data_IF_862578484010
#
_entry.id   IF_862578484010
#
_cell.length_a   1.000
_cell.length_b   1.000
_cell.length_c   1.000
_cell.angle_alpha   90.00
_cell.angle_beta   90.00
_cell.angle_gamma   90.00
#
_symmetry.space_group_name_H-M   'P 1'
#
loop_
_entity.id
_entity.type
_entity.pdbx_description
1 polymer ?
#
# COMPACT_ATOMS: atom_id res chain seq x y z
N UNK A 1 38.04 33.65 30.97
CA UNK A 1 37.06 32.53 30.97
C UNK A 1 38.11 31.02 31.75
N UNK A 2 38.01 30.87 32.77
CA UNK A 2 39.11 30.05 33.30
C UNK A 2 38.87 28.44 32.52
N UNK A 3 39.40 28.23 32.54
CA UNK A 3 39.93 26.01 32.01
C UNK A 3 38.49 25.56 31.99
N UNK A 4 38.01 25.64 33.37
CA UNK A 4 37.22 24.85 33.38
C UNK A 4 35.83 25.12 33.15
N UNK A 5 35.37 26.31 32.43
CA UNK A 5 34.37 27.00 32.15
C UNK A 5 34.84 26.68 30.49
N UNK A 6 35.64 26.55 29.59
CA UNK A 6 35.92 26.27 27.88
C UNK A 6 35.56 24.94 28.25
N UNK A 7 36.05 23.97 28.95
CA UNK A 7 35.59 22.74 28.85
C UNK A 7 34.23 22.05 28.65
N UNK A 8 33.33 22.80 29.67
CA UNK A 8 31.47 22.37 29.64
C UNK A 8 30.86 23.47 28.64
N UNK A 9 31.66 24.16 28.19
CA UNK A 9 31.13 25.17 27.28
C UNK A 9 31.59 23.76 25.33
N UNK A 10 32.27 23.28 25.27
CA UNK A 10 32.53 22.33 24.43
C UNK A 10 31.53 21.34 24.40
N UNK A 11 31.73 20.29 25.44
CA UNK A 11 30.93 19.29 25.78
C UNK A 11 29.30 19.47 25.71
N UNK A 12 29.01 21.02 26.26
CA UNK A 12 27.53 20.82 25.55
C UNK A 12 27.14 22.00 24.45
N UNK A 13 28.03 22.05 23.70
CA UNK A 13 27.95 22.03 21.74
C UNK A 13 27.93 20.90 21.52
N UNK A 14 29.13 20.29 21.68
CA UNK A 14 29.02 18.32 20.89
C UNK A 14 28.19 17.20 21.45
N UNK A 15 27.27 17.37 22.55
CA UNK A 15 26.17 17.25 22.93
C UNK A 15 24.67 17.92 21.95
N UNK A 16 24.44 19.14 22.04
CA UNK A 16 23.79 19.78 21.16
C UNK A 16 23.80 19.54 19.82
N UNK A 17 24.95 19.74 19.16
CA UNK A 17 25.22 19.36 17.95
C UNK A 17 24.76 17.45 17.91
N UNK A 18 25.14 16.86 18.24
CA UNK A 18 24.41 15.25 18.71
C UNK A 18 23.26 15.39 18.44
N UNK A 19 22.93 15.90 19.59
CA UNK A 19 20.62 16.01 19.81
C UNK A 19 20.39 16.68 18.52
N UNK A 20 21.16 17.58 17.60
CA UNK A 20 20.26 18.46 16.20
C UNK A 20 20.83 17.06 15.55
N UNK A 21 21.82 16.39 15.07
CA UNK A 21 22.10 14.86 14.24
C UNK A 21 21.58 14.33 14.10
N UNK A 22 20.88 13.55 15.41
CA UNK A 22 20.36 12.19 16.19
C UNK A 22 19.06 12.37 14.97
N UNK A 23 17.70 13.10 14.59
CA UNK A 23 16.66 13.04 13.97
C UNK A 23 16.59 13.27 12.99
N UNK A 24 18.01 13.73 12.17
CA UNK A 24 18.71 13.85 10.91
C UNK A 24 19.01 12.76 10.28
N UNK A 25 19.79 11.75 11.15
CA UNK A 25 20.40 10.58 10.79
C UNK A 25 18.81 9.81 11.30
N UNK A 26 18.08 9.58 11.73
CA UNK A 26 17.22 8.35 11.46
C UNK A 26 16.06 8.89 10.74
N UNK A 27 15.46 10.37 10.45
CA UNK A 27 15.37 10.27 8.80
C UNK A 27 16.10 9.64 8.07
N UNK A 28 17.32 9.89 7.97
CA UNK A 28 18.07 9.72 6.30
C UNK A 28 18.06 8.00 6.24
N UNK A 29 17.94 7.05 7.84
CA UNK A 29 17.94 5.88 7.78
C UNK A 29 16.74 4.90 7.63
N UNK A 30 15.73 5.99 7.33
CA UNK A 30 14.57 4.99 7.05
C UNK A 30 14.20 5.67 5.91
N UNK A 31 15.02 5.32 4.81
CA UNK A 31 14.21 5.78 3.19
C UNK A 31 13.04 5.44 3.04
N UNK A 32 11.92 6.00 3.09
CA UNK A 32 10.86 5.61 2.50
C UNK A 32 10.95 4.52 1.34
N UNK A 33 10.10 3.28 1.34
CA UNK A 33 10.05 1.90 0.22
C UNK A 33 9.32 1.97 -0.40
N UNK A 34 8.17 2.31 -1.57
CA UNK A 34 6.81 0.91 -1.89
C UNK A 34 7.19 -0.49 -1.51
N UNK A 35 6.24 -1.02 -0.98
CA UNK A 35 6.28 -2.57 -1.03
C UNK A 35 4.91 -3.01 -2.05
N UNK A 36 5.15 -3.80 -3.33
CA UNK A 36 4.57 -4.27 -4.53
C UNK A 36 3.96 -5.58 -3.33
N UNK A 37 2.58 -4.97 -2.87
CA UNK A 37 1.30 -5.69 -1.74
C UNK A 37 0.95 -7.50 -2.98
N UNK A 38 0.36 -6.94 -4.14
CA UNK A 38 -0.18 -8.32 -4.37
C UNK A 38 -0.49 -8.13 -6.05
N UNK A 39 -0.06 -9.03 -6.70
CA UNK A 39 -0.11 -9.11 -8.30
C UNK A 39 -1.32 -10.04 -8.62
N UNK A 40 -2.11 -9.53 -9.55
CA UNK A 40 -3.31 -9.99 -9.84
C UNK A 40 -3.59 -9.78 -11.06
N UNK A 41 -2.86 -11.12 -11.16
CA UNK A 41 -3.28 -11.48 -13.07
C UNK A 41 -4.53 -11.80 -13.53
N UNK A 42 -4.67 -11.08 -14.93
CA UNK A 42 -6.75 -11.57 -15.04
C UNK A 42 -6.64 -12.23 -16.03
N UNK A 43 -7.00 -12.96 -16.66
CA UNK A 43 -7.20 -13.68 -17.92
C UNK A 43 -6.48 -14.93 -17.77
N UNK A 44 -5.64 -15.42 -17.14
CA UNK A 44 -5.41 -17.13 -17.47
C UNK A 44 -6.84 -18.11 -16.87
N UNK A 45 -6.68 -19.13 -17.44
CA UNK A 45 -7.96 -20.14 -17.40
C UNK A 45 -7.38 -21.22 -16.11
N UNK A 46 -5.79 -21.26 -16.85
CA UNK A 46 -5.09 -21.82 -15.70
C UNK A 46 -4.35 -20.39 -14.70
N UNK A 47 -5.14 -20.60 -13.32
CA UNK A 47 -5.04 -20.07 -12.07
C UNK A 47 -3.28 -20.33 -11.44
N UNK A 48 -2.86 -21.32 -12.27
CA UNK A 48 -1.47 -21.35 -11.65
C UNK A 48 0.00 -20.76 -12.99
N UNK A 49 -0.58 -19.83 -13.74
CA UNK A 49 0.19 -19.51 -14.82
C UNK A 49 0.89 -18.55 -13.40
N UNK A 50 2.31 -18.71 -13.57
CA UNK A 50 2.83 -17.66 -12.82
C UNK A 50 2.67 -16.18 -13.12
N UNK A 51 2.28 -14.99 -12.29
CA UNK A 51 2.38 -13.46 -12.75
C UNK A 51 3.65 -13.06 -12.82
N UNK A 52 4.71 -14.09 -12.58
CA UNK A 52 6.36 -13.51 -13.20
C UNK A 52 6.28 -13.69 -14.87
N UNK A 53 5.50 -14.53 -15.33
CA UNK A 53 5.17 -14.20 -16.97
C UNK A 53 4.98 -12.92 -17.70
N UNK A 54 3.92 -12.83 -17.17
CA UNK A 54 3.44 -11.31 -17.90
C UNK A 54 3.88 -10.24 -17.46
N UNK A 55 3.99 -9.76 -16.21
CA UNK A 55 5.46 -8.98 -15.60
C UNK A 55 6.54 -8.92 -15.49
N UNK A 56 6.81 -7.89 -16.38
CA UNK A 56 8.87 -7.84 -16.07
C UNK A 56 8.94 -6.95 -15.26
N UNK A 57 10.09 -6.71 -14.20
CA UNK A 57 10.24 -5.72 -13.35
C UNK A 57 11.98 -5.30 -13.34
N UNK A 58 12.32 -4.25 -14.04
CA UNK A 58 14.15 -3.96 -14.40
C UNK A 58 14.09 -2.76 -13.55
N UNK A 59 15.56 -3.30 -12.92
CA UNK A 59 16.46 -2.69 -12.23
C UNK A 59 17.77 -2.36 -12.39
N UNK A 60 17.90 -0.98 -13.15
CA UNK A 60 19.19 -0.68 -14.04
C UNK A 60 19.75 -1.52 -14.52
N UNK A 61 18.14 -2.12 -16.13
CA UNK A 61 18.42 -3.05 -16.91
C UNK A 61 18.55 -4.47 -16.41
N UNK A 62 18.91 -4.93 -15.31
CA UNK A 62 18.50 -6.20 -14.96
C UNK A 62 17.40 -6.68 -14.39
N UNK A 63 16.68 -7.93 -14.80
CA UNK A 63 15.26 -7.93 -14.50
C UNK A 63 15.68 -8.82 -13.41
N UNK A 64 14.20 -8.63 -12.36
CA UNK A 64 13.84 -9.00 -11.32
C UNK A 64 13.28 -10.21 -11.07
N UNK A 65 13.29 -11.13 -10.57
CA UNK A 65 12.27 -11.98 -9.89
C UNK A 65 11.26 -11.45 -9.07
N UNK A 66 9.97 -11.43 -9.50
CA UNK A 66 9.15 -10.82 -9.14
C UNK A 66 8.09 -11.50 -8.22
N UNK A 67 7.60 -11.22 -6.82
CA UNK A 67 8.05 -11.58 -5.52
C UNK A 67 6.62 -10.69 -4.87
N UNK A 68 5.79 -11.63 -4.16
CA UNK A 68 5.17 -10.60 -2.80
C UNK A 68 5.96 -10.17 -1.86
N UNK A 69 5.40 -8.38 -1.39
CA UNK A 69 6.32 -7.77 -0.64
C UNK A 69 7.61 -7.22 -1.27
N UNK A 70 7.77 -7.43 -2.63
CA UNK A 70 8.91 -6.88 -3.01
C UNK A 70 8.90 -5.23 -2.94
N UNK A 71 10.53 -4.46 -2.81
CA UNK A 71 10.44 -3.25 -2.47
C UNK A 71 10.73 -2.48 -3.65
N UNK A 72 9.71 -1.93 -4.15
CA UNK A 72 9.65 -0.72 -5.63
C UNK A 72 10.81 0.38 -5.24
N UNK A 73 11.50 0.74 -6.01
CA UNK A 73 12.58 2.00 -5.87
C UNK A 73 12.43 2.64 -6.56
N UNK A 74 12.66 4.13 -6.56
CA UNK A 74 12.76 5.26 -7.74
C UNK A 74 13.94 4.30 -8.91
N UNK A 75 13.33 4.75 -10.42
CA UNK A 75 13.72 3.67 -11.06
C UNK A 75 13.25 2.49 -12.02
N UNK A 76 12.69 2.17 -11.32
CA UNK A 76 12.54 0.23 -11.03
C UNK A 76 11.85 0.87 -12.09
N UNK A 77 11.42 -0.25 -13.45
CA UNK A 77 10.63 -0.05 -14.46
C UNK A 77 9.83 -1.83 -14.44
N UNK A 78 8.39 -2.17 -14.84
CA UNK A 78 7.62 -2.33 -14.61
C UNK A 78 6.73 -2.58 -16.18
N UNK A 79 7.03 -3.73 -16.81
CA UNK A 79 6.21 -4.02 -17.94
C UNK A 79 5.21 -5.27 -18.03
N UNK A 80 4.09 -4.90 -18.51
CA UNK A 80 3.04 -6.16 -18.72
C UNK A 80 3.22 -6.52 -20.25
N UNK A 81 4.12 -7.52 -20.57
CA UNK A 81 3.92 -7.96 -21.56
C UNK A 81 3.05 -9.41 -22.23
N UNK A 82 2.07 -9.50 -20.70
CA UNK A 82 0.66 -10.43 -21.31
C UNK A 82 -0.37 -10.16 -22.05
N UNK A 83 -0.56 -10.41 -22.66
CA UNK A 83 -2.13 -10.46 -23.64
C UNK A 83 -2.83 -10.29 -22.60
N UNK A 84 -2.72 -10.85 -21.10
CA UNK A 84 -4.07 -10.87 -19.92
C UNK A 84 -3.72 -9.45 -19.37
N UNK A 85 -4.62 -8.71 -18.47
CA UNK A 85 -4.48 -7.41 -18.01
C UNK A 85 -4.02 -7.72 -16.85
N UNK A 86 -3.03 -6.73 -16.27
CA UNK A 86 -2.48 -7.25 -14.84
C UNK A 86 -2.92 -5.84 -14.36
N UNK A 87 -3.60 -6.45 -12.81
CA UNK A 87 -3.36 -5.89 -11.79
C UNK A 87 -2.73 -5.33 -10.47
N UNK A 88 -1.84 -4.72 -10.47
CA UNK A 88 -1.20 -4.40 -9.40
C UNK A 88 -1.27 -3.73 -8.65
N UNK A 89 -1.52 -3.68 -7.28
CA UNK A 89 -1.82 -3.84 -6.18
C UNK A 89 -0.45 -3.22 -5.56
N UNK A 90 -0.22 -1.78 -5.35
CA UNK A 90 1.16 -1.12 -4.64
C UNK A 90 0.38 -0.59 -3.37
N UNK A 91 0.75 -1.25 -2.60
CA UNK A 91 0.39 -0.66 -1.00
C UNK A 91 1.54 0.14 -0.57
N UNK A 92 1.95 1.02 -0.55
CA UNK A 92 3.23 2.23 -0.21
C UNK A 92 2.81 1.84 1.53
N UNK A 93 3.58 0.79 1.95
CA UNK A 93 3.41 0.57 3.52
C UNK A 93 4.32 1.77 4.28
N UNK A 94 3.86 2.61 5.02
CA UNK A 94 4.59 3.22 6.14
C UNK A 94 4.64 4.92 6.24
N UNK A 95 3.94 5.26 7.18
CA UNK A 95 4.54 6.04 8.37
C UNK A 95 4.11 5.49 9.23
N UNK A 96 4.92 5.05 10.41
CA UNK A 96 4.50 5.06 11.86
C UNK A 96 4.81 6.06 12.50
N UNK A 97 4.07 7.23 12.34
CA UNK A 97 3.71 8.25 13.85
C UNK A 97 3.58 7.67 14.82
N UNK A 98 4.38 7.68 15.97
CA UNK A 98 4.29 7.01 17.21
C UNK A 98 3.75 5.78 17.21
N UNK A 99 2.29 5.03 17.29
CA UNK A 99 2.45 3.88 17.65
C UNK A 99 0.89 3.05 16.70
N UNK A 100 0.77 4.54 15.75
CA UNK A 100 -0.43 3.99 14.29
C UNK A 100 0.57 4.32 13.16
N UNK A 101 0.08 2.63 12.48
CA UNK A 101 0.31 2.63 10.79
C UNK A 101 -0.62 3.01 9.97
N UNK A 102 -0.73 4.08 9.08
CA UNK A 102 -1.20 4.59 8.13
C UNK A 102 -1.32 3.20 7.43
N UNK A 103 -1.85 3.06 6.85
CA UNK A 103 -2.07 1.99 5.35
C UNK A 103 -2.28 2.84 4.42
N UNK A 104 -1.30 2.98 3.35
CA UNK A 104 -1.74 3.97 2.37
C UNK A 104 -2.15 2.96 1.00
N UNK A 105 -3.49 3.06 0.34
CA UNK A 105 -3.71 2.41 -1.09
C UNK A 105 -3.80 2.72 -1.85
N UNK A 106 -2.64 2.32 -3.08
CA UNK A 106 -3.38 3.25 -4.31
C UNK A 106 -3.44 1.91 -5.13
N UNK A 107 -4.59 1.62 -6.02
CA UNK A 107 -4.92 0.85 -6.79
C UNK A 107 -4.34 0.95 -7.96
N UNK A 108 -3.34 0.41 -8.74
CA UNK A 108 -2.74 0.56 -9.98
C UNK A 108 -3.04 -0.82 -10.77
N UNK A 109 -3.90 -0.49 -11.79
CA UNK A 109 -4.08 -1.00 -13.00
C UNK A 109 -3.47 -0.95 -13.97
N UNK A 110 -2.83 -2.07 -14.75
CA UNK A 110 -1.78 -1.75 -16.04
C UNK A 110 -2.62 -2.90 -16.87
N UNK A 111 -3.04 -2.11 -18.02
CA UNK A 111 -3.87 -2.81 -19.58
C UNK A 111 -2.67 -3.47 -20.25
N UNK A 112 -2.58 -4.15 -21.20
CA UNK A 112 -1.95 -5.29 -21.70
C UNK A 112 -0.69 -4.08 -23.00
N UNK A 113 0.84 -4.07 -22.38
CA UNK A 113 2.04 -3.58 -23.36
C UNK A 113 2.18 -1.90 -22.53
N UNK A 114 1.50 -2.05 -21.20
CA UNK A 114 1.64 -0.52 -20.53
C UNK A 114 3.29 -0.61 -19.52
N UNK A 115 3.50 0.34 -19.90
CA UNK A 115 5.29 0.44 -19.69
C UNK A 115 5.22 1.90 -18.36
N UNK A 116 5.83 1.43 -17.38
CA UNK A 116 5.73 2.32 -16.14
C UNK A 116 6.95 2.08 -15.43
N UNK A 117 7.71 3.47 -15.58
CA UNK A 117 8.95 3.59 -14.31
C UNK A 117 8.68 4.55 -13.09
N UNK A 118 8.59 4.20 -11.95
CA UNK A 118 8.75 4.15 -10.40
C UNK A 118 9.16 5.52 -10.25
N UNK A 119 8.77 6.99 -10.35
CA UNK A 119 9.57 8.37 -10.02
C UNK A 119 9.39 8.44 -8.38
N UNK A 120 8.61 8.26 -7.72
CA UNK A 120 8.84 8.36 -6.56
C UNK A 120 7.51 7.29 -5.62
N UNK A 121 8.16 6.43 -5.32
CA UNK A 121 7.28 5.01 -4.99
C UNK A 121 6.84 5.51 -3.40
N UNK A 122 7.56 6.38 -2.79
CA UNK A 122 7.13 7.33 -1.18
C UNK A 122 5.91 8.13 -1.59
N UNK A 123 5.04 7.82 -0.27
CA UNK A 123 4.02 9.16 0.16
C UNK A 123 5.02 9.56 1.07
N UNK A 124 6.29 10.00 0.71
CA UNK A 124 7.24 10.86 1.81
C UNK A 124 6.72 12.09 2.63
N UNK A 125 7.12 12.16 4.32
CA UNK A 125 6.77 13.25 5.11
C UNK A 125 6.98 14.46 4.18
N UNK A 126 7.80 14.82 3.28
CA UNK A 126 8.20 15.86 2.92
C UNK A 126 7.59 16.06 1.04
N UNK A 127 7.30 14.90 0.87
CA UNK A 127 6.65 14.29 -0.66
C UNK A 127 5.90 13.87 -0.67
N UNK A 128 4.77 14.41 -0.26
CA UNK A 128 3.67 13.25 0.09
C UNK A 128 3.24 12.51 -0.90
N UNK A 129 3.21 12.86 -1.96
CA UNK A 129 2.99 12.54 -3.62
C UNK A 129 3.90 11.38 -4.23
N UNK A 130 2.94 9.98 -4.38
CA UNK A 130 3.69 9.21 -5.44
C UNK A 130 3.95 9.58 -6.03
N UNK A 131 4.20 9.06 -7.20
CA UNK A 131 4.47 8.94 -8.65
C UNK A 131 5.00 8.50 -9.87
N UNK A 132 3.99 8.04 -10.77
CA UNK A 132 4.83 7.18 -12.23
C UNK A 132 4.92 7.99 -13.11
N UNK A 133 6.21 7.37 -13.90
CA UNK A 133 6.02 7.92 -15.41
C UNK A 133 5.60 6.52 -15.92
N UNK A 134 4.54 6.97 -17.03
CA UNK A 134 3.70 5.83 -17.90
C UNK A 134 4.96 6.10 -19.45
N UNK A 135 5.23 5.45 -19.93
CA UNK A 135 5.89 5.44 -21.01
C UNK A 135 5.27 5.00 -22.22
N UNK A 136 4.24 4.23 -22.21
CA UNK A 136 3.30 3.76 -22.84
C UNK A 136 2.25 2.69 -22.47
N UNK A 137 1.47 2.75 -23.35
CA UNK A 137 -0.33 1.79 -22.84
C UNK A 137 -1.02 2.30 -21.50
N UNK A 138 -1.42 2.21 -20.81
CA UNK A 138 -2.91 2.32 -20.72
C UNK A 138 -2.90 1.69 -19.14
N UNK A 139 -3.03 2.99 -17.84
CA UNK A 139 -2.63 2.95 -16.65
C UNK A 139 -3.94 3.73 -16.16
N UNK A 140 -4.86 2.36 -14.99
CA UNK A 140 -5.57 2.97 -14.20
C UNK A 140 -5.43 3.01 -12.58
N UNK A 141 -5.91 4.40 -12.10
CA UNK A 141 -5.48 4.59 -10.58
C UNK A 141 -6.99 4.83 -10.15
N UNK A 142 -6.64 4.32 -8.66
CA UNK A 142 -7.45 4.23 -8.02
C UNK A 142 -7.71 4.66 -6.60
N UNK A 143 -7.38 5.84 -6.48
CA UNK A 143 -6.53 6.77 -4.93
C UNK A 143 -8.05 7.57 -4.10
N UNK A 144 -7.96 6.92 -2.87
CA UNK A 144 -8.88 7.72 -1.90
C UNK A 144 -8.70 9.05 -1.08
N UNK A 145 -7.52 9.17 -0.66
CA UNK A 145 -7.32 10.15 0.29
C UNK A 145 -5.74 10.43 0.24
N UNK A 146 -4.68 9.71 -0.77
CA UNK A 146 -3.51 10.22 -0.55
C UNK A 146 -3.27 10.79 -1.96
N UNK A 147 -2.15 11.61 -2.14
CA UNK A 147 -2.14 12.56 -3.64
C UNK A 147 -1.20 11.52 -4.60
N UNK A 148 -1.54 11.62 -5.89
CA UNK A 148 -0.56 10.48 -6.36
C UNK A 148 -0.73 11.04 -7.77
N UNK A 149 0.17 10.80 -8.80
CA UNK A 149 0.48 11.17 -10.27
C UNK A 149 0.73 10.53 -10.66
N UNK A 150 0.59 10.60 -12.24
CA UNK A 150 0.64 9.41 -13.11
C UNK A 150 1.33 11.04 -14.46
N UNK A 151 3.08 10.70 -14.52
CA UNK A 151 3.60 11.71 -15.28
C UNK A 151 3.66 10.97 -16.79
N UNK A 152 3.54 11.59 -18.38
CA UNK A 152 4.03 11.14 -19.22
C UNK A 152 5.47 12.01 -19.90
N UNK A 153 5.49 11.96 -20.65
CA UNK A 153 6.59 12.34 -22.22
C UNK A 153 5.64 13.98 -21.70
N UNK A 154 4.36 14.58 -22.13
CA UNK A 154 4.07 15.47 -21.99
C UNK A 154 3.13 16.07 -20.61
N UNK A 155 2.70 15.53 -20.32
CA UNK A 155 1.43 16.14 -18.83
C UNK A 155 2.11 15.17 -17.73
N UNK A 156 1.61 15.76 -16.49
CA UNK A 156 1.86 15.03 -15.51
C UNK A 156 0.36 15.75 -15.09
N UNK A 157 -0.54 13.98 -14.47
CA UNK A 157 -1.65 14.10 -13.76
C UNK A 157 -1.74 13.16 -12.39
N UNK A 158 -1.80 14.63 -11.88
CA UNK A 158 -2.00 14.30 -10.20
C UNK A 158 -3.26 14.56 -9.41
N UNK A 159 -3.05 14.06 -8.40
CA UNK A 159 -4.74 13.80 -7.58
C UNK A 159 -4.84 13.54 -6.24
N UNK A 160 -5.71 14.00 -5.45
CA UNK A 160 -6.34 13.35 -4.02
C UNK A 160 -7.50 12.87 -4.38
N UNK A 161 -7.78 11.62 -4.01
CA UNK A 161 -8.92 10.88 -3.70
C UNK A 161 -9.64 11.44 -4.84
N UNK A 162 -9.40 10.24 -5.81
CA UNK A 162 -10.05 10.48 -7.17
C UNK A 162 -9.52 8.71 -7.84
N UNK A 163 -10.69 8.54 -9.19
CA UNK A 163 -10.19 7.53 -9.95
C UNK A 163 -10.61 8.53 -11.23
N UNK A 164 -8.98 7.49 -12.08
CA UNK A 164 -8.86 8.18 -13.47
C UNK A 164 -8.01 7.22 -14.02
N UNK A 165 -7.84 7.32 -15.56
CA UNK A 165 -7.06 6.50 -16.20
C UNK A 165 -6.14 7.21 -17.12
N UNK A 166 -4.95 7.04 -17.28
CA UNK A 166 -4.23 7.55 -18.35
C UNK A 166 -3.46 6.62 -19.69
N UNK A 167 -3.79 6.79 -20.97
CA UNK A 167 -3.44 6.24 -22.00
C UNK A 167 -2.51 7.08 -22.49
N UNK A 168 -1.21 6.37 -23.10
CA UNK A 168 -0.23 6.97 -23.76
C UNK A 168 0.13 5.85 -24.60
N UNK A 169 0.15 6.89 -26.44
CA UNK A 169 0.21 6.51 -27.25
C UNK A 169 1.24 6.83 -27.86
N UNK A 170 1.78 6.16 -29.17
CA UNK A 170 3.13 6.35 -29.32
C UNK A 170 3.45 7.36 -30.93
N UNK A 171 2.06 7.76 -30.47
CA UNK A 171 1.76 8.94 -31.78
C UNK A 171 1.71 10.09 -30.95
N UNK A 172 2.51 9.85 -30.15
CA UNK A 172 2.53 11.52 -28.99
C UNK A 172 1.02 11.76 -28.08
N UNK A 173 0.26 10.92 -28.40
CA UNK A 173 -1.46 11.25 -28.08
C UNK A 173 -1.48 10.57 -26.60
N UNK A 174 -1.62 11.49 -25.81
CA UNK A 174 -2.22 11.22 -23.98
C UNK A 174 -3.77 11.32 -24.16
N UNK A 175 -4.39 10.26 -23.68
CA UNK A 175 -5.60 10.46 -23.10
C UNK A 175 -5.66 10.15 -21.71
N UNK A 176 -6.54 11.41 -21.24
CA UNK A 176 -6.90 10.92 -19.71
C UNK A 176 -8.54 11.38 -19.69
N UNK A 177 -8.69 9.83 -18.57
CA UNK A 177 -10.52 9.90 -18.29
C UNK A 177 -10.46 10.03 -17.22
N UNK A 178 -11.03 11.12 -16.42
CA UNK A 178 -11.86 11.05 -15.05
C UNK A 178 -12.99 11.24 -14.37
N UNK A 179 -12.97 9.95 -13.97
CA UNK A 179 -14.40 9.05 -13.60
C UNK A 179 -14.80 9.35 -12.69
N UNK A 180 -13.84 9.98 -11.29
CA UNK A 180 -14.49 10.11 -9.63
C UNK A 180 -13.71 11.25 -9.27
N UNK A 181 -13.82 12.63 -8.64
CA UNK A 181 -13.35 13.51 -8.13
C UNK A 181 -12.92 14.86 -8.91
N UNK A 182 -11.69 15.32 -8.99
CA UNK A 182 -10.46 16.27 -9.61
C UNK A 182 -9.12 15.94 -9.67
N UNK A 183 -8.57 15.96 -10.73
CA UNK A 183 -7.24 15.96 -11.14
C UNK A 183 -6.88 17.31 -11.61
N UNK A 184 -5.15 17.49 -11.35
CA UNK A 184 -4.55 18.37 -11.63
C UNK A 184 -3.92 18.04 -12.68
N UNK A 185 -3.88 18.69 -13.71
CA UNK A 185 -3.24 18.54 -14.52
C UNK A 185 -2.05 19.43 -15.49
N UNK A 186 -0.60 18.97 -15.25
CA UNK A 186 0.63 19.59 -15.83
C UNK A 186 1.25 19.91 -16.94
N UNK A 187 1.89 20.65 -17.60
CA UNK A 187 2.09 20.73 -18.90
C UNK A 187 3.96 20.17 -18.07
N UNK A 188 4.30 18.99 -18.60
CA UNK A 188 5.89 18.90 -18.83
C UNK A 188 6.81 19.93 -19.10
N UNK A 189 6.17 20.20 -20.57
CA UNK A 189 7.41 20.99 -21.16
C UNK A 189 7.03 22.61 -21.07
N UNK A 190 5.89 23.02 -19.78
CA UNK A 190 5.83 24.56 -19.84
C UNK A 190 4.88 25.23 -21.51
N UNK A 191 4.01 24.21 -21.85
CA UNK A 191 3.23 24.33 -22.65
C UNK A 191 2.33 25.50 -22.71
N UNK A 192 1.70 25.13 -21.17
CA UNK A 192 0.37 25.81 -20.76
C UNK A 192 0.12 25.58 -19.56
N UNK A 193 -0.37 26.77 -18.47
CA UNK A 193 -0.82 26.77 -17.14
C UNK A 193 -1.39 25.48 -16.80
N UNK A 194 -1.24 25.16 -15.33
CA UNK A 194 -2.01 23.92 -14.71
C UNK A 194 -3.43 24.16 -15.05
N UNK A 195 -4.85 23.06 -15.27
CA UNK A 195 -5.63 22.82 -15.70
C UNK A 195 -6.11 22.02 -14.47
N UNK A 196 -7.15 22.48 -14.52
CA UNK A 196 -8.09 21.30 -13.00
C UNK A 196 -9.46 20.90 -13.78
N UNK A 197 -9.49 19.52 -13.68
CA UNK A 197 -10.39 18.62 -14.92
C UNK A 197 -11.22 18.13 -13.41
N UNK A 198 -12.71 18.25 -13.84
CA UNK A 198 -13.52 17.78 -12.86
C UNK A 198 -14.08 16.76 -13.39
N UNK A 199 -14.60 15.21 -12.83
CA UNK A 199 -14.95 14.47 -13.47
C UNK A 199 -16.48 14.77 -13.43
N UNK A 200 -17.59 14.12 -14.91
CA UNK A 200 -16.77 13.23 -15.47
C UNK A 200 -16.12 14.35 -16.82
N UNK A 201 -15.09 13.61 -17.05
CA UNK A 201 -14.11 14.31 -18.49
C UNK A 201 -12.98 13.32 -18.87
N UNK A 202 -13.28 13.68 -20.23
CA UNK A 202 -12.40 13.19 -21.00
C UNK A 202 -10.88 14.39 -21.69
N UNK A 203 -9.80 13.98 -21.79
CA UNK A 203 -8.75 14.98 -22.05
C UNK A 203 -8.10 14.34 -23.24
N UNK A 204 -8.11 14.83 -24.02
CA UNK A 204 -7.11 14.63 -24.89
C UNK A 204 -6.23 15.62 -25.34
N UNK A 205 -4.78 15.08 -25.40
CA UNK A 205 -3.20 16.04 -25.38
C UNK A 205 -2.79 15.37 -26.39
N UNK A 206 -2.11 16.26 -27.64
CA UNK A 206 -1.26 15.88 -28.66
C UNK A 206 0.01 16.64 -28.63
N UNK A 207 1.13 15.62 -28.12
CA UNK A 207 2.35 16.25 -27.66
C UNK A 207 2.68 17.18 -26.72
N UNK A 208 2.96 18.51 -27.15
CA UNK A 208 3.05 19.77 -26.29
C UNK A 208 2.11 20.64 -26.27
N UNK A 209 0.23 20.20 -26.98
CA UNK A 209 -0.60 20.99 -27.18
C UNK A 209 -1.47 21.12 -26.19
N UNK A 210 -2.56 22.16 -26.26
CA UNK A 210 -3.16 22.37 -24.89
C UNK A 210 -4.32 21.59 -24.99
N UNK A 211 -4.30 20.70 -23.68
CA UNK A 211 -5.19 19.87 -23.99
C UNK A 211 -7.21 20.21 -23.88
N UNK A 212 -7.39 19.11 -25.09
CA UNK A 212 -8.35 19.00 -25.65
C UNK A 212 -9.47 18.53 -24.65
N UNK A 213 -10.89 19.45 -24.29
CA UNK A 213 -11.35 18.74 -22.71
C UNK A 213 -12.46 18.23 -23.60
N UNK A 214 -13.75 17.16 -23.35
CA UNK A 214 -14.57 16.91 -23.81
C UNK A 214 -15.50 16.28 -22.53
N UNK A 215 -16.74 16.65 -22.34
CA UNK A 215 -17.28 15.90 -21.64
C UNK A 215 -17.97 14.20 -21.67
N UNK A 216 -17.83 13.43 -21.29
CA UNK A 216 -18.19 12.30 -21.20
C UNK A 216 -19.69 11.67 -20.41
N UNK A 217 -20.35 11.08 -21.34
CA UNK A 217 -21.41 10.78 -20.66
C UNK A 217 -21.35 9.21 -20.07
N UNK A 218 -21.86 8.95 -18.82
CA UNK A 218 -21.51 7.62 -17.46
C UNK A 218 -21.17 6.72 -18.36
N UNK A 219 -21.93 5.91 -19.18
CA UNK A 219 -22.38 4.94 -19.42
C UNK A 219 -21.09 4.85 -20.40
N UNK A 220 -20.20 5.80 -21.10
CA UNK A 220 -18.99 5.63 -21.67
C UNK A 220 -17.88 5.58 -21.07
N UNK A 221 -17.86 6.35 -19.97
CA UNK A 221 -16.86 5.76 -18.81
C UNK A 221 -17.11 4.28 -18.35
N UNK A 222 -18.02 4.40 -18.31
CA UNK A 222 -18.36 2.60 -17.76
C UNK A 222 -17.75 1.42 -19.01
N UNK A 223 -18.14 1.87 -20.07
CA UNK A 223 -17.45 1.32 -21.82
C UNK A 223 -15.73 1.17 -21.43
N UNK A 224 -14.97 2.61 -21.09
CA UNK A 224 -13.85 2.35 -20.68
C UNK A 224 -13.33 1.90 -19.67
N UNK A 225 -14.08 1.82 -18.38
CA UNK A 225 -13.34 1.34 -17.61
C UNK A 225 -13.89 -0.42 -17.42
N UNK A 226 -14.66 -0.47 -18.50
CA UNK A 226 -15.54 -2.03 -17.90
C UNK A 226 -14.49 -3.43 -17.73
N UNK A 227 -13.20 -3.27 -18.13
CA UNK A 227 -12.02 -3.78 -18.24
C UNK A 227 -11.96 -4.07 -17.22
N UNK A 228 -11.49 -2.96 -16.39
CA UNK A 228 -11.06 -3.25 -14.74
C UNK A 228 -12.08 -3.55 -13.70
N UNK A 229 -13.49 -3.43 -14.29
CA UNK A 229 -14.75 -4.10 -13.31
C UNK A 229 -14.68 -5.84 -13.93
N UNK A 230 -14.09 -5.88 -15.06
CA UNK A 230 -13.96 -7.54 -15.17
C UNK A 230 -12.69 -8.24 -13.72
N UNK A 231 -11.53 -7.13 -13.78
CA UNK A 231 -10.10 -7.60 -12.65
C UNK A 231 -10.89 -7.66 -11.34
N UNK A 232 -11.41 -6.35 -11.41
CA UNK A 232 -11.95 -6.02 -9.84
C UNK A 232 -13.25 -7.18 -9.43
N UNK A 233 -13.65 -7.54 -10.12
CA UNK A 233 -14.90 -8.75 -9.72
C UNK A 233 -14.19 -10.14 -9.52
N UNK A 234 -13.00 -10.55 -10.05
CA UNK A 234 -11.91 -11.04 -9.77
C UNK A 234 -11.25 -10.99 -8.54
N UNK A 235 -10.41 -10.00 -8.48
CA UNK A 235 -9.99 -10.12 -6.73
C UNK A 235 -10.89 -9.20 -5.50
N UNK A 236 -12.42 -9.18 -5.86
CA UNK A 236 -13.09 -8.79 -4.60
C UNK A 236 -13.56 -10.46 -4.59
N UNK A 237 -13.72 -11.37 -4.99
CA UNK A 237 -14.32 -12.72 -4.98
C UNK A 237 -13.27 -13.56 -4.37
N UNK A 238 -11.77 -13.24 -3.73
CA UNK A 238 -11.10 -13.67 -3.12
C UNK A 238 -10.64 -12.47 -1.72
N UNK A 239 -11.71 -11.74 -1.41
CA UNK A 239 -11.01 -10.63 -0.30
C UNK A 239 -12.05 -10.94 1.38
N UNK A 240 -11.50 -11.45 2.09
CA UNK A 240 -12.52 -11.38 3.40
C UNK A 240 -11.52 -10.46 4.07
N UNK A 241 -12.52 -8.93 4.27
CA UNK A 241 -12.20 -7.97 5.09
C UNK A 241 -12.11 -8.24 6.48
N UNK A 242 -11.29 -8.49 7.41
CA UNK A 242 -11.18 -8.32 8.91
C UNK A 242 -11.02 -6.71 9.40
N UNK A 243 -12.16 -6.08 9.89
CA UNK A 243 -12.01 -5.02 10.40
C UNK A 243 -12.06 -5.35 12.04
N UNK A 244 -11.24 -4.93 12.91
CA UNK A 244 -10.62 -5.01 14.22
C UNK A 244 -10.80 -3.58 14.61
N UNK A 245 -11.71 -3.38 15.36
CA UNK A 245 -12.07 -2.41 16.29
C UNK A 245 -11.50 -2.44 18.08
N UNK A 246 -10.32 -1.73 17.69
CA UNK A 246 -9.48 -1.87 18.76
C UNK A 246 -10.00 -0.15 19.89
N UNK A 247 -11.03 -0.86 20.83
CA UNK A 247 -10.97 0.05 22.03
C UNK A 247 -11.54 -0.55 22.98
N UNK A 248 -11.16 -1.45 23.86
CA UNK A 248 -11.91 -2.06 25.11
C UNK A 248 -11.38 -3.36 26.29
N UNK A 249 -10.71 -3.13 27.19
CA UNK A 249 -10.29 -4.14 28.27
C UNK A 249 -11.34 -5.07 28.71
N UNK A 250 -12.28 -4.72 28.04
CA UNK A 250 -13.41 -5.87 28.85
C UNK A 250 -14.80 -5.45 27.53
N UNK A 251 -14.98 -6.39 26.26
CA UNK A 251 -16.05 -6.67 25.79
C UNK A 251 -16.03 -8.24 24.81
N UNK A 252 -17.01 -8.29 24.49
CA UNK A 252 -17.00 -9.38 23.34
C UNK A 252 -16.28 -9.02 22.13
N UNK A 253 -15.82 -9.81 21.54
CA UNK A 253 -15.15 -9.82 20.18
C UNK A 253 -16.25 -9.98 18.58
N UNK A 254 -16.43 -9.20 18.23
CA UNK A 254 -16.96 -10.02 17.04
C UNK A 254 -16.33 -9.37 15.59
N UNK A 255 -16.79 -10.71 14.72
CA UNK A 255 -15.88 -10.07 13.00
C UNK A 255 -17.26 -9.56 12.48
N UNK A 256 -16.68 -8.99 11.47
CA UNK A 256 -17.38 -8.81 10.46
C UNK A 256 -16.73 -8.59 9.35
N UNK A 257 -17.82 -9.44 8.83
CA UNK A 257 -17.44 -10.03 7.11
C UNK A 257 -18.57 -9.52 6.44
N UNK A 258 -17.79 -8.47 4.90
CA UNK A 258 -18.52 -7.97 4.20
C UNK A 258 -17.93 -8.86 2.61
N UNK A 259 -19.24 -9.31 2.45
CA UNK A 259 -19.23 -10.23 1.30
C UNK A 259 -20.09 -9.27 -0.27
N UNK A 260 -19.37 -9.16 -1.06
CA UNK A 260 -20.18 -8.88 -2.59
C UNK A 260 -21.19 -9.88 -2.86
N UNK A 261 -22.08 -9.17 -3.33
CA UNK A 261 -23.68 -9.83 -3.65
C UNK A 261 -23.94 -10.20 -4.85
N UNK A 262 -22.92 -11.03 -6.00
CA UNK A 262 -22.84 -11.59 -7.51
C UNK A 262 -23.49 -13.15 -7.21
N UNK A 263 -23.43 -13.40 -5.43
CA UNK A 263 -24.25 -14.72 -5.54
C UNK A 263 -25.20 -14.62 -4.86
N UNK A 264 -26.25 -15.42 -5.01
CA UNK A 264 -27.66 -15.59 -4.56
C UNK A 264 -27.03 -15.90 -2.91
N UNK A 265 -28.33 -15.13 -1.91
CA UNK A 265 -27.87 -14.77 -0.46
C UNK A 265 -28.02 -16.82 0.11
N UNK A 266 -28.95 -17.52 -0.59
CA UNK A 266 -28.50 -18.97 -0.11
C UNK A 266 -27.67 -19.60 -0.69
N UNK A 267 -27.08 -18.96 -1.67
CA UNK A 267 -25.87 -20.19 -2.04
C UNK A 267 -24.65 -19.29 -1.38
N UNK A 268 -23.94 -18.17 -0.94
CA UNK A 268 -23.44 -17.57 -0.57
C UNK A 268 -23.39 -17.98 1.16
N UNK A 269 -24.31 -18.15 1.75
CA UNK A 269 -25.20 -19.03 3.26
C UNK A 269 -24.28 -20.52 3.13
N UNK A 270 -24.50 -20.94 2.12
CA UNK A 270 -23.94 -22.59 1.89
C UNK A 270 -22.67 -22.56 1.83
N UNK A 271 -22.44 -21.38 0.84
CA UNK A 271 -20.87 -22.10 0.37
C UNK A 271 -19.95 -21.51 1.75
N UNK A 272 -20.46 -20.51 2.34
CA UNK A 272 -19.46 -20.12 4.23
C UNK A 272 -20.15 -21.29 4.87
N UNK A 273 -21.13 -22.11 5.34
CA UNK A 273 -21.14 -22.92 6.17
C UNK A 273 -20.64 -24.20 5.44
N UNK A 274 -20.55 -24.27 4.03
CA UNK A 274 -20.03 -25.99 3.77
C UNK A 274 -18.13 -25.71 3.68
N UNK A 275 -17.99 -24.60 3.48
CA UNK A 275 -16.39 -24.39 3.31
C UNK A 275 -15.56 -24.24 4.88
N UNK A 276 -16.33 -23.41 5.35
CA UNK A 276 -15.49 -23.48 7.10
C UNK A 276 -16.32 -23.84 7.79
N UNK A 277 -17.20 -24.52 8.14
CA UNK A 277 -17.82 -25.09 9.14
C UNK A 277 -17.07 -26.10 9.20
N UNK A 278 -16.35 -26.68 8.44
CA UNK A 278 -15.91 -28.31 8.32
C UNK A 278 -14.37 -28.30 9.23
N UNK A 279 -13.71 -26.69 8.68
CA UNK A 279 -12.73 -26.56 8.77
C UNK A 279 -12.45 -26.31 10.48
N UNK A 280 -13.88 -25.28 10.83
CA UNK A 280 -14.01 -24.88 12.37
C UNK A 280 -14.08 -26.27 12.91
N UNK A 281 -15.32 -27.50 12.47
CA UNK A 281 -15.52 -28.86 13.35
C UNK A 281 -14.26 -29.45 13.47
N UNK A 282 -13.21 -29.77 12.53
CA UNK A 282 -11.92 -30.27 12.75
C UNK A 282 -11.43 -29.72 14.27
N UNK A 283 -11.73 -28.41 14.73
CA UNK A 283 -11.26 -28.30 16.11
C UNK A 283 -11.83 -29.00 17.29
N UNK A 284 -10.83 -29.29 17.34
CA UNK A 284 -11.70 -30.74 18.42
C UNK A 284 -12.17 -29.97 20.61
N UNK A 285 -12.81 -29.16 19.90
CA UNK A 285 -13.41 -28.61 21.08
C UNK A 285 -15.15 -28.42 20.66
N UNK A 286 -15.39 -28.36 21.88
CA UNK A 286 -16.96 -27.78 22.12
C UNK A 286 -17.19 -26.44 21.74
N UNK A 287 -17.00 -25.56 21.11
CA UNK A 287 -17.40 -24.02 21.16
C UNK A 287 -19.10 -24.14 21.47
N UNK A 288 -18.58 -22.73 22.54
CA UNK A 288 -19.89 -22.31 23.05
C UNK A 288 -20.73 -21.66 21.74
N UNK A 289 -22.20 -21.58 21.84
CA UNK A 289 -23.21 -21.37 20.93
C UNK A 289 -22.10 -19.93 19.55
N UNK A 290 -21.82 -20.43 18.97
CA UNK A 290 -21.85 -19.57 17.47
C UNK A 290 -23.15 -18.63 17.37
N UNK A 291 -22.72 -17.78 17.45
CA UNK A 291 -24.42 -16.37 16.84
C UNK A 291 -23.46 -15.90 15.54
N UNK A 292 -24.08 -15.97 14.31
CA UNK A 292 -24.13 -15.16 13.09
C UNK A 292 -25.22 -14.40 12.90
N UNK A 293 -24.92 -13.24 13.23
CA UNK A 293 -26.18 -12.11 12.94
C UNK A 293 -25.78 -11.51 11.51
N UNK A 294 -26.77 -11.26 10.96
CA UNK A 294 -27.15 -10.57 9.75
C UNK A 294 -27.30 -9.18 9.80
N UNK A 295 -26.12 -8.47 9.98
CA UNK A 295 -26.59 -6.78 10.60
C UNK A 295 -26.98 -5.96 9.09
N UNK A 296 -26.66 -6.14 7.98
CA UNK A 296 -27.67 -5.25 6.69
C UNK A 296 -27.37 -6.26 5.76
N UNK A 297 -28.30 -6.06 4.86
CA UNK A 297 -28.12 -6.60 3.60
C UNK A 297 -28.92 -5.15 2.37
N UNK A 298 -27.71 -4.97 1.24
CA UNK A 298 -28.16 -4.01 0.18
C UNK A 298 -27.87 -4.85 -0.83
N UNK A 299 -28.22 -4.26 -2.03
CA UNK A 299 -28.01 -4.69 -3.38
C UNK A 299 -26.65 -5.23 -3.75
N UNK A 300 -25.91 -4.76 -3.40
CA UNK A 300 -24.28 -4.35 -3.05
C UNK A 300 -23.36 -5.49 -2.54
N UNK A 301 -23.62 -5.62 -1.35
CA UNK A 301 -23.17 -6.30 -0.24
C UNK A 301 -23.90 -6.76 1.02
N UNK A 302 -23.54 -8.08 1.63
CA UNK A 302 -24.28 -8.57 2.70
C UNK A 302 -23.25 -7.90 3.96
N UNK A 303 -23.83 -7.86 5.24
CA UNK A 303 -22.65 -7.38 6.12
C UNK A 303 -23.47 -8.81 7.30
N UNK A 304 -22.72 -9.51 7.69
CA UNK A 304 -22.85 -10.44 8.87
C UNK A 304 -21.63 -10.26 9.80
N UNK A 305 -22.40 -10.39 11.17
CA UNK A 305 -21.33 -9.90 12.86
C UNK A 305 -21.41 -11.22 13.04
N UNK A 306 -20.25 -12.38 13.23
CA UNK A 306 -19.84 -13.33 13.78
C UNK A 306 -19.31 -13.29 15.57
N UNK A 307 -20.72 -13.42 16.54
CA UNK A 307 -20.35 -13.70 17.83
C UNK A 307 -19.49 -14.78 18.32
N UNK A 308 -18.51 -14.78 19.07
CA UNK A 308 -17.86 -15.82 20.48
C UNK A 308 -17.75 -15.66 21.06
N UNK A 309 -18.33 -16.07 22.21
CA UNK A 309 -18.40 -16.54 23.79
C UNK A 309 -16.93 -17.03 23.95
N UNK A 310 -16.39 -15.99 25.14
CA UNK A 310 -15.17 -16.28 25.54
C UNK A 310 -14.73 -17.18 26.31
N UNK A 311 -14.06 -18.31 25.99
CA UNK A 311 -13.77 -19.27 27.26
C UNK A 311 -12.33 -18.55 28.11
N UNK A 312 -11.92 -18.58 29.61
CA UNK A 312 -11.63 -17.73 29.73
C UNK A 312 -10.30 -18.68 30.37
N UNK A 313 -9.08 -18.10 30.15
CA UNK A 313 -7.87 -18.73 30.28
C UNK A 313 -6.32 -18.67 28.82
N UNK A 314 -7.35 -18.75 27.80
CA UNK A 314 -6.13 -18.99 26.49
C UNK A 314 -5.91 -17.69 25.72
N UNK A 315 -4.88 -17.44 24.92
CA UNK A 315 -4.82 -16.66 24.20
C UNK A 315 -4.31 -16.77 22.63
N UNK A 316 -5.04 -16.24 22.08
CA UNK A 316 -5.04 -16.45 20.62
C UNK A 316 -3.87 -15.99 19.88
N UNK A 317 -3.53 -16.76 18.96
CA UNK A 317 -2.87 -16.08 17.70
C UNK A 317 -2.45 -16.41 15.94
N UNK A 318 -2.56 -15.71 15.38
CA UNK A 318 -2.68 -16.05 14.10
C UNK A 318 -1.16 -15.90 13.50
N UNK A 319 -0.59 -17.64 13.09
CA UNK A 319 0.77 -17.14 12.54
C UNK A 319 0.88 -16.38 11.04
N UNK A 320 1.34 -16.38 10.12
CA UNK A 320 1.77 -16.00 9.18
C UNK A 320 1.03 -16.08 7.68
N UNK A 321 0.84 -17.53 8.30
CA UNK A 321 -0.14 -18.86 7.20
C UNK A 321 -1.45 -18.90 7.47
N UNK A 322 -2.22 -17.65 8.49
CA UNK A 322 -3.42 -17.45 8.68
C UNK A 322 -3.90 -18.76 9.47
N UNK A 323 -3.34 -19.55 9.99
CA UNK A 323 -3.99 -21.19 11.55
C UNK A 323 -3.67 -20.38 12.67
N UNK A 324 -4.73 -20.66 13.23
CA UNK A 324 -5.35 -20.08 14.48
C UNK A 324 -4.55 -21.39 15.23
N UNK A 325 -3.44 -20.58 16.43
CA UNK A 325 -2.93 -21.31 17.27
C UNK A 325 -3.83 -20.94 18.36
N UNK A 326 -3.83 -22.20 19.85
CA UNK A 326 -4.39 -22.27 20.82
C UNK A 326 -3.41 -21.90 21.60
N UNK A 327 -2.81 -21.00 22.77
CA UNK A 327 -1.77 -21.40 24.40
C UNK A 327 -2.83 -21.06 25.42
N UNK A 328 -2.50 -22.01 26.31
CA UNK A 328 -2.92 -22.02 27.45
C UNK A 328 -2.29 -20.89 28.17
N UNK A 329 -2.08 -19.78 28.54
CA UNK A 329 -1.05 -19.03 29.26
C UNK A 329 -0.58 -19.23 30.57
N UNK A 330 0.46 -19.84 30.68
CA UNK A 330 1.41 -20.65 31.16
C UNK A 330 2.34 -18.94 32.02
N UNK A 331 1.58 -18.69 32.95
CA UNK A 331 2.93 -17.22 33.80
C UNK A 331 3.59 -16.46 32.94
N UNK A 332 2.58 -15.08 32.63
CA UNK A 332 3.27 -14.14 31.72
C UNK A 332 4.24 -13.69 33.62
N UNK A 333 5.62 -14.01 33.10
CA UNK A 333 6.96 -12.89 33.18
C UNK A 333 7.10 -12.19 32.31
N UNK A 334 7.66 -10.93 32.26
CA UNK A 334 8.33 -10.13 31.59
C UNK A 334 9.27 -10.28 30.35
N UNK A 335 8.76 -9.17 29.14
CA UNK A 335 9.98 -8.62 28.26
C UNK A 335 10.01 -9.51 27.03
N UNK A 336 9.96 -8.41 25.87
CA UNK A 336 11.58 -8.34 25.34
C UNK A 336 11.09 -7.44 23.74
N UNK A 337 11.56 -6.40 23.82
CA UNK A 337 11.63 -5.53 23.07
C UNK A 337 13.03 -5.70 21.88
N UNK A 338 12.90 -6.01 20.47
CA UNK A 338 13.83 -6.74 19.61
C UNK A 338 14.82 -5.18 19.55
N UNK A 339 15.58 -4.87 20.35
CA UNK A 339 16.66 -4.25 19.68
C UNK A 339 17.68 -4.36 18.35
N UNK A 340 17.29 -4.01 17.43
CA UNK A 340 18.34 -4.31 16.00
C UNK A 340 19.86 -4.48 16.59
N UNK A 341 20.37 -6.16 16.41
CA UNK A 341 21.95 -5.82 16.66
C UNK A 341 22.70 -4.78 15.99
N UNK A 342 22.49 -4.58 15.13
CA UNK A 342 22.98 -3.06 14.22
C UNK A 342 22.75 -1.71 15.53
N UNK A 343 22.25 -1.92 16.10
CA UNK A 343 21.54 -0.32 16.65
C UNK A 343 22.96 -0.49 17.83
N UNK A 344 22.84 -1.94 18.73
CA UNK A 344 23.74 -2.11 19.85
C UNK A 344 25.31 -1.74 19.04
N UNK A 345 25.48 -2.42 17.98
CA UNK A 345 26.65 -2.43 17.47
C UNK A 345 27.19 -1.20 17.13
N UNK A 346 26.49 -0.13 16.76
CA UNK A 346 26.67 1.06 16.19
C UNK A 346 26.42 2.13 17.37
N UNK A 347 25.91 1.69 18.63
CA UNK A 347 25.88 2.54 19.78
C UNK A 347 27.17 2.25 21.11
N UNK A 348 27.71 1.19 20.67
CA UNK A 348 29.33 0.17 20.94
C UNK A 348 30.28 1.34 20.84
N UNK A 349 30.15 1.00 19.02
CA UNK A 349 31.51 1.91 18.47
C UNK A 349 31.25 3.13 18.90
N UNK A 350 30.84 4.06 18.37
CA UNK A 350 30.08 5.18 19.20
C UNK A 350 30.79 6.01 20.38
N UNK A 351 30.12 5.14 21.53
CA UNK A 351 30.83 4.85 23.33
C UNK A 351 32.34 5.13 23.06
N UNK A 352 33.03 3.60 22.29
CA UNK A 352 33.94 3.50 22.30
C UNK A 352 35.17 4.74 21.30
N UNK A 353 34.49 5.10 20.18
CA UNK A 353 35.14 6.49 19.83
C UNK A 353 34.97 7.68 20.90
N UNK A 354 34.07 8.32 21.47
CA UNK A 354 33.49 9.26 22.34
C UNK A 354 34.73 8.38 23.55
N UNK A 355 34.78 7.76 24.24
CA UNK A 355 35.63 7.58 25.41
C UNK A 355 37.06 7.86 24.80
N UNK A 356 37.87 7.09 23.70
CA UNK A 356 39.02 7.19 23.42
C UNK A 356 38.77 9.07 22.97
N UNK A 357 38.24 9.59 22.40
CA UNK A 357 38.25 11.01 22.39
C UNK A 357 38.31 11.71 24.12
N UNK A 358 37.71 11.41 24.68
CA UNK A 358 37.87 11.81 26.43
C UNK A 358 39.18 11.56 26.54
N UNK A 359 39.36 9.82 26.79
CA UNK A 359 41.08 10.14 27.04
C UNK A 359 42.18 11.05 26.57
N UNK A 360 41.82 11.16 25.02
CA UNK A 360 43.00 11.64 24.41
C UNK A 360 43.29 13.46 24.68
N UNK A 361 41.58 14.01 25.03
CA UNK A 361 41.67 15.23 25.65
C UNK A 361 41.75 15.33 26.94
N UNK A 362 41.91 14.74 27.76
CA UNK A 362 42.56 14.30 29.23
C UNK A 362 44.06 14.32 29.76
N UNK A 363 44.32 13.84 28.27
CA UNK A 363 45.90 13.80 28.43
C UNK A 363 46.57 14.51 28.12
N UNK A 364 46.06 15.53 26.93
CA UNK A 364 46.38 16.58 26.51
C UNK A 364 45.70 17.82 27.85
#
# INVERSE_FOLDING_TARGET
MTKKRKRFFWLRMTLFLFYLMMPVIIIVLHLPSATLEKIVVVGSEDNKGSAAETIVITRAEKTLDVEEGMKLRPGDKIRNYGKAKTEISIRAIQLTIGSSIILKEARVTLNEGAEIIILDPAFQLLRPESSFRLEKGEIHIETRRYPFSVETKYVRAGTKGTEFLVKAEENNRVTIIVSEGTILLESRTDAWDTEELKSPVEVVIMGKGRPVQKSIASNAIDKKFKWISGIQNIATSKELFWDYPFTGLFSDWYIRIRMNTLMKKEETYRTFHDEYTDDLSELDFNPGPLTIEFVTASNDFFEAQVTYSRIPGYIWTIDSDRNIGFFKDPERSFSETKISLVGIILFAVFFFLFAKFIRYRLRK
#
